data_IF_231157654944
#
_entry.id   IF_231157654944
#
_cell.length_a   1.000
_cell.length_b   1.000
_cell.length_c   1.000
_cell.angle_alpha   90.00
_cell.angle_beta   90.00
_cell.angle_gamma   90.00
#
_symmetry.space_group_name_H-M   'P 1'
#
loop_
_entity.id
_entity.type
_entity.pdbx_description
1 polymer ?
#
# COMPACT_ATOMS: atom_id res chain seq x y z
N UNK A 1 54.26 21.97 -3.32
CA UNK A 1 53.52 20.93 -2.51
C UNK A 1 52.56 20.29 -3.39
N UNK A 2 52.26 19.46 -3.71
CA UNK A 2 51.70 17.99 -4.48
C UNK A 2 50.58 17.54 -3.80
N UNK A 3 49.31 17.82 -3.97
CA UNK A 3 48.07 17.54 -3.29
C UNK A 3 47.74 16.05 -4.10
N UNK A 4 47.96 14.99 -3.71
CA UNK A 4 47.61 13.88 -3.78
C UNK A 4 45.55 14.03 -3.98
N UNK A 5 45.36 13.22 -4.77
CA UNK A 5 43.67 12.88 -4.81
C UNK A 5 43.15 11.65 -3.87
N UNK A 6 42.43 12.03 -3.23
CA UNK A 6 41.95 11.18 -2.24
C UNK A 6 41.24 9.98 -2.87
N UNK A 7 41.89 8.64 -2.62
CA UNK A 7 41.43 7.45 -3.31
C UNK A 7 40.13 7.22 -3.02
N UNK A 8 39.12 6.38 -4.34
CA UNK A 8 38.03 6.53 -4.55
C UNK A 8 37.29 5.22 -3.16
N UNK A 9 36.43 5.61 -2.33
CA UNK A 9 36.09 4.62 -1.84
C UNK A 9 34.61 3.89 -1.90
N UNK A 10 34.71 2.35 -1.36
CA UNK A 10 33.33 1.92 -2.10
C UNK A 10 32.51 1.61 -0.78
N UNK A 11 31.72 2.23 -0.75
CA UNK A 11 30.25 2.29 0.42
C UNK A 11 29.68 1.04 0.07
N UNK A 12 29.60 0.25 1.34
CA UNK A 12 28.79 -0.94 1.38
C UNK A 12 27.67 -0.87 2.54
N UNK A 13 27.42 -0.02 3.36
CA UNK A 13 26.92 0.58 4.31
C UNK A 13 25.52 1.09 4.01
N UNK A 14 25.04 1.50 2.78
CA UNK A 14 23.79 2.23 2.37
C UNK A 14 22.91 0.92 1.62
N UNK A 15 21.84 0.81 2.36
CA UNK A 15 20.44 -0.01 1.73
C UNK A 15 19.69 1.27 0.87
N UNK A 16 20.28 2.16 -0.04
CA UNK A 16 19.32 2.87 -0.90
C UNK A 16 19.20 1.93 -2.66
N UNK A 17 18.16 2.02 -3.26
CA UNK A 17 18.09 1.66 -4.67
C UNK A 17 19.17 2.28 -5.16
N UNK A 18 19.67 1.19 -6.62
CA UNK A 18 20.87 2.52 -7.28
C UNK A 18 19.95 3.65 -8.03
N UNK A 19 21.08 4.46 -8.38
CA UNK A 19 20.19 5.62 -9.06
C UNK A 19 19.40 5.56 -10.72
N UNK A 20 19.83 4.51 -11.29
CA UNK A 20 19.60 3.72 -12.25
C UNK A 20 18.11 3.07 -12.61
N UNK A 21 18.06 2.46 -10.89
CA UNK A 21 16.65 2.27 -11.02
C UNK A 21 15.55 3.15 -10.92
N UNK A 22 15.77 4.49 -10.70
CA UNK A 22 14.51 5.06 -9.93
C UNK A 22 14.14 5.71 -11.52
N UNK A 23 12.47 5.79 -11.56
CA UNK A 23 11.55 6.03 -12.46
C UNK A 23 11.65 7.62 -13.37
N UNK A 24 12.63 8.38 -13.28
CA UNK A 24 12.33 9.65 -13.41
C UNK A 24 11.68 10.15 -14.29
N UNK A 25 11.64 9.61 -15.85
CA UNK A 25 10.80 9.72 -16.85
C UNK A 25 9.49 9.25 -16.94
N UNK A 26 9.41 8.14 -15.73
CA UNK A 26 7.86 8.14 -15.45
C UNK A 26 7.10 8.71 -14.18
N UNK A 27 7.96 9.49 -13.53
CA UNK A 27 7.59 10.34 -12.53
C UNK A 27 7.18 11.77 -12.89
N UNK A 28 7.87 12.34 -13.82
CA UNK A 28 7.57 13.22 -14.94
C UNK A 28 6.85 13.20 -15.65
N UNK A 29 6.43 12.29 -16.16
CA UNK A 29 5.37 12.05 -17.29
C UNK A 29 4.02 12.09 -16.28
N UNK A 30 4.14 11.28 -15.58
CA UNK A 30 2.77 11.42 -13.89
C UNK A 30 3.01 12.66 -13.69
N UNK A 31 3.61 13.60 -13.21
CA UNK A 31 3.03 14.68 -12.34
C UNK A 31 2.52 15.28 -13.28
N UNK A 32 3.54 15.77 -14.68
CA UNK A 32 2.58 16.72 -15.58
C UNK A 32 1.43 16.50 -16.17
N UNK A 33 0.94 15.18 -16.40
CA UNK A 33 -0.26 14.18 -16.59
C UNK A 33 -0.97 15.13 -15.57
N UNK A 34 -0.79 14.70 -13.92
CA UNK A 34 -1.63 15.19 -13.26
C UNK A 34 -1.75 16.79 -12.77
N UNK A 35 -1.06 17.00 -13.09
CA UNK A 35 -1.18 18.71 -13.32
C UNK A 35 -2.00 19.26 -14.37
N UNK A 36 -2.00 19.12 -15.52
CA UNK A 36 -2.55 19.62 -16.83
C UNK A 36 -3.69 19.84 -16.41
N UNK A 37 -4.42 18.96 -15.35
CA UNK A 37 -5.77 18.07 -15.57
C UNK A 37 -6.19 19.04 -14.42
N UNK A 38 -7.24 19.86 -14.54
CA UNK A 38 -7.57 20.85 -13.47
C UNK A 38 -8.73 19.63 -12.77
N UNK A 39 -9.06 18.93 -12.80
CA UNK A 39 -10.32 18.24 -12.03
C UNK A 39 -9.15 17.06 -10.74
N UNK A 40 -7.49 17.03 -11.49
CA UNK A 40 -6.85 16.44 -10.48
C UNK A 40 -6.16 17.00 -9.77
N UNK A 41 -5.66 18.39 -10.53
CA UNK A 41 -4.20 19.44 -9.60
C UNK A 41 -5.61 20.00 -8.93
N UNK A 42 -6.31 20.34 -9.06
CA UNK A 42 -6.97 21.40 -7.68
C UNK A 42 -6.91 20.48 -6.63
N UNK A 43 -7.91 19.19 -6.66
CA UNK A 43 -7.66 18.37 -5.11
C UNK A 43 -6.64 17.91 -4.65
N UNK A 44 -5.51 17.60 -5.90
CA UNK A 44 -4.43 17.01 -5.20
C UNK A 44 -3.85 18.28 -4.60
N UNK A 45 -3.57 19.51 -4.76
CA UNK A 45 -3.00 20.73 -3.78
C UNK A 45 -4.02 21.25 -2.90
N UNK A 46 -4.67 20.28 -2.10
CA UNK A 46 -5.86 20.98 -1.23
C UNK A 46 -5.52 19.94 -0.11
N UNK A 47 -6.26 19.77 1.28
CA UNK A 47 -6.17 18.77 1.78
C UNK A 47 -7.58 17.74 1.45
N UNK A 48 -6.62 16.33 1.22
CA UNK A 48 -7.34 15.10 1.58
C UNK A 48 -7.84 14.41 2.34
N UNK A 49 -8.73 13.85 2.01
CA UNK A 49 -9.48 12.59 3.14
C UNK A 49 -8.58 11.95 3.76
N UNK A 50 -8.92 11.82 4.86
CA UNK A 50 -8.70 10.64 5.90
C UNK A 50 -8.02 9.78 5.59
N UNK A 51 -8.26 8.03 4.67
CA UNK A 51 -7.58 7.49 4.50
C UNK A 51 -6.95 7.93 3.14
N UNK A 52 -6.79 8.50 2.48
CA UNK A 52 -5.88 9.36 1.59
C UNK A 52 -6.73 9.12 0.21
N UNK A 53 -5.63 9.17 -1.08
CA UNK A 53 -6.70 9.44 -2.23
C UNK A 53 -7.13 7.84 -3.19
N UNK A 54 -8.26 8.35 -3.26
CA UNK A 54 -9.25 7.20 -3.29
C UNK A 54 -8.69 6.13 -4.44
N UNK A 55 -8.19 6.92 -5.81
CA UNK A 55 -7.88 6.49 -6.90
C UNK A 55 -6.74 5.63 -6.80
N UNK A 56 -6.70 5.57 -6.03
CA UNK A 56 -4.48 5.46 -5.22
C UNK A 56 -4.51 4.13 -4.70
N UNK A 57 -5.36 3.76 -3.82
CA UNK A 57 -5.94 3.04 -2.81
C UNK A 57 -6.77 1.93 -3.76
N UNK A 58 -7.80 1.98 -4.56
CA UNK A 58 -8.35 1.29 -5.96
C UNK A 58 -7.39 0.67 -6.58
N UNK A 59 -5.83 1.63 -7.15
CA UNK A 59 -5.06 0.67 -7.92
C UNK A 59 -4.08 0.00 -7.08
N UNK A 60 -3.61 0.60 -5.75
CA UNK A 60 -2.92 -0.55 -4.92
C UNK A 60 -4.01 -2.16 -4.51
N UNK A 61 -5.54 -1.89 -4.29
CA UNK A 61 -6.18 -2.69 -3.70
C UNK A 61 -6.24 -3.88 -5.15
N UNK A 62 -6.22 -3.52 -6.18
CA UNK A 62 -6.27 -4.57 -7.51
C UNK A 62 -4.95 -5.20 -7.60
N UNK A 63 -3.76 -4.21 -7.53
CA UNK A 63 -2.13 -4.70 -7.84
C UNK A 63 -1.90 -5.84 -6.63
N UNK A 64 -2.56 -5.51 -5.44
CA UNK A 64 -2.28 -6.38 -4.22
C UNK A 64 -3.45 -7.81 -4.14
N UNK A 65 -4.18 -7.74 -5.34
CA UNK A 65 -5.15 -8.76 -5.47
C UNK A 65 -4.28 -9.77 -6.29
N UNK A 66 -3.83 -9.20 -7.52
CA UNK A 66 -3.29 -10.01 -8.84
C UNK A 66 -2.30 -10.56 -8.66
N UNK A 67 -1.11 -9.71 -7.45
CA UNK A 67 -0.13 -9.82 -6.80
C UNK A 67 0.26 -10.78 -6.18
N UNK A 68 -0.76 -10.60 -5.09
CA UNK A 68 -0.24 -11.79 -4.23
C UNK A 68 -1.80 -12.93 -3.97
N UNK A 69 -2.95 -13.03 -4.56
CA UNK A 69 -3.60 -14.00 -4.98
C UNK A 69 -3.21 -15.29 -5.74
N UNK A 70 -2.14 -15.69 -6.47
CA UNK A 70 -1.26 -17.37 -6.39
C UNK A 70 -0.99 -17.28 -4.90
N UNK A 71 -0.21 -17.00 -3.81
CA UNK A 71 0.47 -17.16 -2.66
C UNK A 71 -0.71 -17.52 -1.61
N UNK A 72 -1.90 -17.23 -1.44
CA UNK A 72 -2.58 -17.24 0.02
C UNK A 72 -3.30 -18.70 -0.82
N UNK A 73 -2.98 -19.61 -0.06
CA UNK A 73 -3.98 -21.23 -0.03
C UNK A 73 -5.30 -20.40 0.66
N UNK A 74 -6.45 -20.58 -0.29
CA UNK A 74 -7.76 -20.13 0.67
C UNK A 74 -8.19 -21.08 1.90
N UNK A 75 -7.61 -20.93 2.91
CA UNK A 75 -8.14 -21.17 4.17
C UNK A 75 -9.55 -21.72 3.79
N UNK A 76 -9.68 -22.66 4.31
CA UNK A 76 -11.48 -23.38 4.39
C UNK A 76 -11.69 -22.58 5.55
N UNK A 77 -12.61 -22.15 5.69
CA UNK A 77 -13.27 -21.40 6.67
C UNK A 77 -13.67 -20.01 6.86
N UNK A 78 -12.73 -19.47 6.10
CA UNK A 78 -12.31 -18.00 5.97
C UNK A 78 -12.99 -17.53 4.94
N UNK A 79 -14.16 -17.18 4.43
CA UNK A 79 -14.61 -16.52 3.21
C UNK A 79 -14.57 -15.48 3.80
N UNK A 80 -14.10 -14.32 2.72
CA UNK A 80 -14.40 -12.94 3.06
C UNK A 80 -15.57 -12.72 2.40
N UNK A 81 -17.04 -13.13 3.53
CA UNK A 81 -18.41 -12.50 3.02
C UNK A 81 -17.81 -10.29 3.01
N UNK A 82 -17.46 -10.00 2.12
CA UNK A 82 -17.96 -8.64 1.63
C UNK A 82 -19.25 -9.13 1.48
N UNK A 83 -20.06 -8.01 2.56
CA UNK A 83 -21.71 -7.56 2.71
C UNK A 83 -21.26 -6.55 2.06
N UNK A 84 -21.72 -6.45 0.58
CA UNK A 84 -21.50 -5.35 0.09
C UNK A 84 -23.17 -4.89 0.49
N UNK A 85 -23.17 -3.86 1.46
CA UNK A 85 -24.48 -2.99 1.47
C UNK A 85 -23.87 -1.49 0.79
N UNK A 86 -24.85 -1.52 -0.31
CA UNK A 86 -24.88 -0.72 -1.36
C UNK A 86 -25.87 1.20 -0.92
N UNK A 87 -25.33 1.52 -1.07
CA UNK A 87 -26.34 2.78 -0.78
C UNK A 87 -25.86 3.72 -1.71
N UNK A 88 -26.78 3.66 -2.52
CA UNK A 88 -26.94 4.39 -3.96
C UNK A 88 -27.34 5.84 -3.77
N UNK A 89 -26.87 7.17 -4.40
CA UNK A 89 -26.96 8.06 -4.39
C UNK A 89 -26.71 8.41 -5.68
N UNK A 90 -27.67 8.29 -6.55
CA UNK A 90 -28.14 8.69 -8.24
C UNK A 90 -28.06 10.51 -8.55
N UNK A 91 -27.22 10.74 -9.66
CA UNK A 91 -28.14 12.02 -10.07
C UNK A 91 -27.38 11.74 -11.67
N UNK A 92 -28.34 11.84 -12.35
CA UNK A 92 -28.88 11.33 -13.90
C UNK A 92 -28.06 12.59 -14.58
N UNK A 93 -28.02 12.55 -15.56
CA UNK A 93 -27.78 13.42 -16.84
C UNK A 93 -27.20 12.81 -17.93
N UNK A 94 -28.67 12.32 -19.13
CA UNK A 94 -27.82 11.41 -20.02
C UNK A 94 -27.62 12.32 -21.41
N UNK A 95 -27.10 11.39 -22.10
CA UNK A 95 -27.32 11.61 -23.96
C UNK A 95 -27.19 10.44 -24.49
N UNK A 96 -28.28 10.50 -25.30
CA UNK A 96 -28.80 9.09 -26.03
C UNK A 96 -27.72 8.86 -27.64
N UNK A 97 -27.41 7.71 -27.96
CA UNK A 97 -27.79 7.21 -28.83
C UNK A 97 -26.94 7.29 -30.38
N UNK A 98 -26.05 6.36 -30.84
CA UNK A 98 -26.47 5.65 -31.88
C UNK A 98 -25.80 4.48 -31.99
N UNK A 99 -26.48 3.05 -31.60
CA UNK A 99 -27.42 2.25 -32.39
C UNK A 99 -26.12 1.41 -33.90
N UNK A 100 -25.87 0.15 -33.44
CA UNK A 100 -25.84 -0.99 -34.80
C UNK A 100 -25.20 -2.29 -33.92
N UNK A 101 -26.22 -3.15 -33.88
CA UNK A 101 -25.52 -4.98 -34.00
C UNK A 101 -26.03 -5.41 -32.86
N UNK A 102 -27.13 -6.02 -32.51
CA UNK A 102 -27.42 -7.56 -31.87
C UNK A 102 -27.76 -8.38 -33.29
N UNK A 103 -27.35 -9.69 -33.15
CA UNK A 103 -28.20 -10.37 -32.03
C UNK A 103 -27.81 -11.73 -31.33
N UNK A 104 -28.07 -12.47 -29.80
CA UNK A 104 -28.29 -13.42 -29.56
C UNK A 104 -27.10 -14.64 -29.26
N UNK A 105 -27.07 -14.77 -28.67
CA UNK A 105 -27.38 -16.40 -27.65
C UNK A 105 -27.05 -16.00 -25.76
N UNK A 106 -28.11 -16.79 -25.50
CA UNK A 106 -28.53 -16.41 -24.17
C UNK A 106 -27.56 -17.52 -22.92
N UNK A 107 -27.54 -16.80 -22.01
CA UNK A 107 -27.83 -18.07 -20.38
C UNK A 107 -26.64 -18.52 -20.30
N UNK A 108 -25.59 -18.17 -19.16
CA UNK A 108 -24.97 -19.15 -18.51
C UNK A 108 -24.61 -18.45 -17.39
N UNK A 109 -24.99 -17.71 -16.54
CA UNK A 109 -25.09 -16.96 -15.34
C UNK A 109 -24.30 -18.11 -13.98
N UNK A 110 -22.81 -17.89 -14.13
CA UNK A 110 -22.27 -18.14 -12.97
C UNK A 110 -20.57 -17.94 -13.27
N UNK A 111 -20.51 -16.57 -13.27
CA UNK A 111 -18.70 -16.13 -13.24
C UNK A 111 -18.70 -16.10 -11.96
N UNK A 112 -17.78 -16.96 -12.06
CA UNK A 112 -17.82 -18.01 -10.40
C UNK A 112 -16.55 -16.73 -9.62
N UNK A 113 -17.12 -16.39 -8.44
CA UNK A 113 -16.15 -16.06 -7.21
C UNK A 113 -14.84 -16.03 -7.32
N UNK A 114 -13.72 -15.52 -8.21
CA UNK A 114 -12.37 -15.80 -8.05
C UNK A 114 -11.93 -15.17 -6.60
N UNK A 115 -10.95 -15.94 -5.97
CA UNK A 115 -10.21 -15.72 -5.16
C UNK A 115 -10.42 -14.27 -4.41
N UNK A 116 -10.34 -14.16 -2.89
CA UNK A 116 -10.65 -12.84 -2.39
C UNK A 116 -10.22 -12.03 -2.52
N UNK A 117 -11.18 -10.50 -3.62
CA UNK A 117 -10.49 -9.26 -3.83
C UNK A 117 -10.11 -8.63 -2.07
N UNK A 118 -9.21 -7.51 -2.42
CA UNK A 118 -8.37 -6.88 -1.68
C UNK A 118 -10.01 -5.51 -1.50
N UNK A 119 -10.53 -5.26 -0.67
CA UNK A 119 -11.60 -4.73 -0.41
C UNK A 119 -10.77 -2.96 -0.38
N UNK A 120 -11.29 -1.83 -0.84
CA UNK A 120 -10.33 -0.21 -0.97
C UNK A 120 -10.42 0.05 0.62
N UNK A 121 -11.54 -0.18 1.17
CA UNK A 121 -12.30 -0.09 2.58
C UNK A 121 -10.96 -0.63 3.60
N UNK A 122 -10.02 -1.20 3.36
CA UNK A 122 -8.89 -1.89 4.29
C UNK A 122 -7.67 -1.46 4.07
N UNK A 123 -7.66 -0.44 2.58
CA UNK A 123 -6.21 0.40 2.78
C UNK A 123 -6.46 1.96 2.43
N UNK A 124 -4.92 2.20 3.52
CA UNK A 124 -5.09 3.98 4.20
C UNK A 124 -3.61 4.19 3.62
N UNK A 125 -3.36 5.44 3.37
CA UNK A 125 -2.18 5.67 2.82
C UNK A 125 -1.60 6.72 4.05
N UNK A 126 -0.02 6.51 3.90
CA UNK A 126 0.41 6.78 5.82
C UNK A 126 1.57 7.66 5.18
N UNK A 127 2.13 8.32 5.83
CA UNK A 127 3.83 9.30 5.50
C UNK A 127 4.64 8.17 5.70
N UNK A 128 4.76 6.86 4.88
CA UNK A 128 5.49 6.12 5.12
C UNK A 128 5.11 4.70 6.12
N UNK A 129 6.12 3.84 6.46
CA UNK A 129 6.22 2.71 7.24
C UNK A 129 6.55 2.86 8.77
N UNK A 130 7.49 3.91 9.06
CA UNK A 130 7.90 4.09 10.01
C UNK A 130 6.39 5.38 10.77
N UNK A 131 5.46 5.61 10.11
CA UNK A 131 4.41 6.24 10.62
C UNK A 131 3.38 5.45 10.85
N UNK A 132 3.19 4.41 9.76
CA UNK A 132 2.22 3.92 9.92
C UNK A 132 2.67 2.52 11.28
N UNK A 133 3.52 2.50 11.91
CA UNK A 133 4.42 1.69 12.86
C UNK A 133 3.96 2.25 14.44
N UNK A 134 4.36 3.81 14.29
CA UNK A 134 3.92 4.70 15.49
C UNK A 134 2.51 4.34 15.65
N UNK A 135 1.84 4.47 14.19
CA UNK A 135 -0.04 4.49 14.71
C UNK A 135 -0.48 3.23 15.30
N UNK A 136 0.66 2.31 14.51
CA UNK A 136 -0.02 0.94 15.13
C UNK A 136 0.04 0.66 16.63
N UNK A 137 1.34 1.37 16.68
CA UNK A 137 1.83 1.18 18.62
C UNK A 137 0.56 1.91 19.18
N UNK A 138 0.52 2.96 18.99
CA UNK A 138 -0.76 3.66 19.67
C UNK A 138 -2.05 3.48 19.77
N UNK A 139 -2.81 2.11 18.65
CA UNK A 139 -4.32 1.57 18.53
C UNK A 139 -4.00 0.76 19.18
N UNK A 140 -3.00 0.13 19.71
CA UNK A 140 -2.74 -1.48 20.07
C UNK A 140 -1.76 -1.83 20.90
N UNK A 141 -1.52 -0.84 21.64
CA UNK A 141 -0.47 -1.07 22.61
C UNK A 141 -0.92 -0.12 23.95
N UNK A 142 -0.47 -0.17 24.72
CA UNK A 142 -0.38 0.82 26.21
C UNK A 142 0.98 0.38 27.23
N UNK A 143 1.83 1.20 27.04
CA UNK A 143 2.96 1.18 27.98
C UNK A 143 2.70 0.89 29.19
N UNK A 144 1.73 0.29 29.81
CA UNK A 144 1.64 0.43 31.53
C UNK A 144 1.28 -1.11 31.40
N UNK A 145 0.52 -1.72 30.18
CA UNK A 145 -0.10 -2.55 29.77
C UNK A 145 0.50 -3.55 28.99
N UNK A 146 1.37 -3.30 27.96
CA UNK A 146 1.99 -3.88 27.19
C UNK A 146 3.42 -4.24 27.98
N UNK A 147 3.54 -5.39 27.78
CA UNK A 147 4.81 -6.38 28.78
C UNK A 147 5.85 -6.20 28.24
N UNK A 148 5.39 -6.67 26.61
CA UNK A 148 7.07 -7.13 25.89
C UNK A 148 6.15 -6.85 24.29
N UNK A 149 7.61 -5.91 23.32
CA UNK A 149 7.52 -6.47 21.97
C UNK A 149 8.32 -7.13 21.57
N UNK A 150 8.22 -8.13 20.71
CA UNK A 150 9.13 -8.96 20.46
C UNK A 150 10.03 -8.80 18.97
N UNK A 151 10.81 -8.26 18.76
CA UNK A 151 11.72 -8.27 17.77
C UNK A 151 12.84 -9.34 16.89
N UNK A 152 12.68 -9.57 15.48
CA UNK A 152 13.28 -10.87 15.39
C UNK A 152 15.14 -10.07 15.70
N UNK A 153 16.37 -10.46 15.56
CA UNK A 153 17.72 -10.32 15.76
C UNK A 153 18.43 -10.65 14.56
N UNK A 154 18.92 -10.33 13.98
CA UNK A 154 18.70 -9.02 13.61
C UNK A 154 17.51 -7.90 13.28
N UNK A 155 17.43 -6.66 13.42
CA UNK A 155 15.72 -6.20 13.27
C UNK A 155 16.10 -4.59 11.90
N UNK A 156 15.09 -4.70 11.52
CA UNK A 156 15.29 -2.86 10.76
C UNK A 156 15.43 -2.09 11.90
N UNK A 157 16.86 -1.44 11.91
CA UNK A 157 16.98 -0.27 13.12
C UNK A 157 16.22 0.85 13.34
N UNK A 158 15.23 1.21 12.61
CA UNK A 158 14.34 2.69 12.91
C UNK A 158 12.94 2.11 14.15
N UNK A 159 12.63 0.39 13.31
CA UNK A 159 11.74 0.13 14.11
C UNK A 159 11.75 0.20 15.84
N UNK A 160 13.11 -0.43 15.82
CA UNK A 160 13.41 -0.22 17.29
C UNK A 160 13.65 1.32 18.34
N UNK A 161 13.39 2.38 17.27
CA UNK A 161 13.40 3.55 18.05
C UNK A 161 12.22 3.62 18.04
N UNK A 162 11.00 3.37 17.19
CA UNK A 162 9.86 3.61 17.00
C UNK A 162 8.75 3.20 18.29
N UNK A 163 9.50 1.90 18.79
CA UNK A 163 9.30 0.61 19.66
C UNK A 163 9.39 1.82 20.90
N UNK A 164 10.58 2.49 21.36
CA UNK A 164 11.23 3.01 22.48
C UNK A 164 10.01 4.69 22.29
N UNK A 165 10.22 5.30 21.08
CA UNK A 165 9.47 6.40 21.74
C UNK A 165 7.80 6.07 22.22
N UNK A 166 7.36 5.03 21.80
CA UNK A 166 5.80 4.83 22.30
C UNK A 166 5.98 3.82 23.75
N UNK A 167 7.38 3.85 24.15
CA UNK A 167 7.75 3.58 25.49
C UNK A 167 7.44 2.08 25.89
N UNK A 168 7.58 1.25 24.93
CA UNK A 168 7.32 -0.69 24.88
C UNK A 168 8.87 -1.10 25.01
N UNK A 169 9.45 -1.73 25.26
CA UNK A 169 10.30 -2.46 25.94
C UNK A 169 10.66 -3.76 24.93
N UNK A 170 11.30 -3.70 24.24
CA UNK A 170 11.82 -4.43 23.16
C UNK A 170 12.65 -5.75 23.26
N UNK A 171 12.34 -7.21 23.51
CA UNK A 171 12.84 -8.05 23.15
C UNK A 171 13.37 -8.94 22.40
N UNK A 172 14.04 -9.80 22.02
CA UNK A 172 14.90 -10.23 20.87
C UNK A 172 14.38 -11.61 20.69
N UNK A 173 13.93 -12.06 19.39
CA UNK A 173 13.56 -13.24 19.05
C UNK A 173 14.58 -13.73 17.88
N UNK A 174 15.26 -15.13 18.21
CA UNK A 174 16.26 -15.42 17.51
C UNK A 174 15.83 -16.01 15.56
N UNK A 175 16.10 -15.32 14.23
CA UNK A 175 16.25 -15.67 13.52
C UNK A 175 16.57 -17.17 12.78
N UNK A 176 16.26 -18.06 12.58
CA UNK A 176 15.94 -19.08 11.78
C UNK A 176 16.44 -19.38 10.58
N UNK A 177 17.00 -20.74 9.72
CA UNK A 177 17.62 -20.58 8.35
C UNK A 177 16.23 -19.50 7.50
N UNK A 178 15.24 -19.98 7.96
CA UNK A 178 13.82 -19.67 6.96
C UNK A 178 13.17 -18.63 7.82
N UNK A 179 13.48 -17.85 8.36
CA UNK A 179 12.75 -16.72 9.33
C UNK A 179 12.96 -17.28 10.55
N UNK A 180 12.17 -16.14 11.13
CA UNK A 180 11.24 -16.60 12.43
C UNK A 180 10.45 -17.80 12.58
#
# INVERSE_FOLDING_TARGET
MTTTKPAKQINFLRGWPHPSLLPVEALKRAANNALDKKDVAVPALLYGPDPGYQPLREQIASWLGDFYSPTFPQIPGFSSTTTASSSSSSCSSGLSSISGVTPTTEAGSGAGAGAGAVETERIVITGGASQNLACACQVFSDPVRTLRTWMVAPSYFLAGAVFGDNGLVCAAAPEGRDGV
#
